data_IF_331388374890
#
_entry.id   IF_331388374890
#
_cell.length_a   1.000
_cell.length_b   1.000
_cell.length_c   1.000
_cell.angle_alpha   90.00
_cell.angle_beta   90.00
_cell.angle_gamma   90.00
#
_symmetry.space_group_name_H-M   'P 1'
#
loop_
_entity.id
_entity.type
_entity.pdbx_description
1 polymer ?
#
# COMPACT_ATOMS: atom_id res chain seq x y z
N UNK A 1 2.43 14.50 13.63
CA UNK A 1 3.87 14.58 13.48
C UNK A 1 4.70 13.64 12.42
N UNK A 2 3.56 12.58 12.68
CA UNK A 2 4.19 11.30 11.65
C UNK A 2 3.69 11.75 10.16
N UNK A 3 2.25 12.06 9.53
CA UNK A 3 1.86 12.73 9.00
C UNK A 3 2.84 13.73 7.86
N UNK A 4 3.42 14.32 8.97
CA UNK A 4 4.09 15.62 8.00
C UNK A 4 5.27 15.15 7.86
N UNK A 5 5.71 14.32 8.63
CA UNK A 5 6.99 13.89 8.56
C UNK A 5 7.08 12.72 7.18
N UNK A 6 6.08 12.17 7.05
CA UNK A 6 5.85 11.31 5.52
C UNK A 6 5.64 12.17 4.15
N UNK A 7 5.30 13.13 4.55
CA UNK A 7 4.74 14.28 3.27
C UNK A 7 5.95 15.51 3.42
N UNK A 8 6.66 15.26 4.27
CA UNK A 8 8.04 16.20 4.07
C UNK A 8 9.09 15.12 3.70
N UNK A 9 9.19 13.76 3.61
CA UNK A 9 9.86 13.27 2.82
C UNK A 9 9.30 12.75 1.52
N UNK A 10 8.23 12.72 1.53
CA UNK A 10 7.71 12.53 -0.02
C UNK A 10 7.86 13.80 -0.82
N UNK A 11 8.07 15.00 -0.07
CA UNK A 11 8.19 16.55 -0.88
C UNK A 11 9.69 16.72 -0.94
N UNK A 12 10.47 15.91 -0.22
CA UNK A 12 12.09 16.04 -0.23
C UNK A 12 12.53 15.24 -1.22
N UNK A 13 11.61 13.88 -1.62
CA UNK A 13 12.07 13.04 -2.27
C UNK A 13 12.09 14.15 -3.75
N UNK A 14 10.43 14.35 -3.77
CA UNK A 14 10.34 14.94 -5.32
C UNK A 14 11.17 15.91 -5.47
N UNK A 15 11.31 16.77 -4.38
CA UNK A 15 12.16 18.27 -4.77
C UNK A 15 13.69 17.56 -4.72
N UNK A 16 14.11 16.30 -4.33
CA UNK A 16 15.26 15.92 -4.76
C UNK A 16 15.91 15.69 -6.22
N UNK A 17 14.49 15.48 -6.99
CA UNK A 17 14.14 14.96 -7.75
C UNK A 17 13.87 15.91 -9.04
N UNK A 18 12.99 16.96 -8.78
CA UNK A 18 12.85 18.38 -9.45
C UNK A 18 14.27 19.25 -9.62
N UNK A 19 15.60 18.75 -8.40
CA UNK A 19 16.80 19.67 -8.73
C UNK A 19 17.99 19.02 -9.80
N UNK A 20 17.54 17.54 -9.72
CA UNK A 20 18.32 16.63 -10.69
C UNK A 20 17.91 16.90 -12.00
N UNK A 21 16.33 16.80 -12.23
CA UNK A 21 15.68 17.12 -13.81
C UNK A 21 16.25 18.37 -14.25
N UNK A 22 16.39 19.95 -13.38
CA UNK A 22 16.12 21.01 -13.49
C UNK A 22 17.93 21.18 -14.37
N UNK A 23 18.70 20.28 -13.84
CA UNK A 23 20.39 20.47 -14.07
C UNK A 23 20.58 20.02 -15.52
N UNK A 24 19.74 18.93 -15.84
CA UNK A 24 19.54 18.39 -17.30
C UNK A 24 18.95 18.84 -18.30
N UNK A 25 18.21 20.13 -17.99
CA UNK A 25 18.18 21.03 -19.17
C UNK A 25 17.13 21.17 -20.08
N UNK A 26 16.53 19.82 -20.72
CA UNK A 26 15.71 19.04 -21.60
C UNK A 26 14.44 19.03 -20.83
N UNK A 27 13.13 19.35 -21.14
CA UNK A 27 12.20 19.11 -21.47
C UNK A 27 11.80 17.36 -22.39
N UNK A 28 12.01 16.66 -21.31
CA UNK A 28 11.87 15.64 -22.18
C UNK A 28 10.26 14.79 -22.24
N UNK A 29 10.05 14.08 -23.48
CA UNK A 29 9.17 13.03 -23.68
C UNK A 29 8.57 12.47 -22.03
N UNK A 30 7.16 12.37 -21.96
CA UNK A 30 6.51 11.96 -20.95
C UNK A 30 7.07 10.44 -21.14
N UNK A 31 6.83 9.37 -20.31
CA UNK A 31 6.84 8.27 -20.37
C UNK A 31 5.92 7.64 -20.08
N UNK A 32 5.99 6.79 -21.30
CA UNK A 32 3.99 5.81 -21.20
C UNK A 32 4.14 4.73 -19.92
N UNK A 33 3.35 4.30 -19.11
CA UNK A 33 3.12 3.66 -18.46
C UNK A 33 2.17 2.46 -19.14
N UNK A 34 2.77 1.35 -19.16
CA UNK A 34 2.15 0.11 -19.52
C UNK A 34 2.15 -1.04 -18.35
N UNK A 35 2.32 -0.97 -17.34
CA UNK A 35 1.90 -1.74 -15.98
C UNK A 35 0.86 -1.74 -15.41
N UNK A 36 -0.23 -1.90 -16.25
CA UNK A 36 -1.45 -1.99 -15.64
C UNK A 36 -1.51 -3.69 -16.49
N UNK A 37 -1.16 -3.77 -17.52
CA UNK A 37 -1.15 -5.13 -18.05
C UNK A 37 -0.34 -5.85 -17.48
N UNK A 38 -0.70 -7.26 -16.99
CA UNK A 38 0.38 -8.16 -16.01
C UNK A 38 1.49 -9.03 -17.13
N UNK A 39 0.94 -9.04 -18.10
CA UNK A 39 2.05 -9.70 -19.79
C UNK A 39 2.91 -8.82 -19.05
N UNK A 40 3.44 -7.29 -19.01
CA UNK A 40 4.19 -6.44 -19.23
C UNK A 40 5.12 -6.72 -18.33
N UNK A 41 4.73 -7.30 -16.72
CA UNK A 41 5.31 -7.05 -15.97
C UNK A 41 6.76 -8.01 -16.01
N UNK A 42 7.02 -9.31 -16.47
CA UNK A 42 8.21 -10.00 -16.62
C UNK A 42 8.93 -10.02 -17.40
N UNK A 43 8.51 -9.46 -18.66
CA UNK A 43 9.86 -9.15 -19.40
C UNK A 43 9.58 -8.12 -20.59
N UNK A 44 9.59 -6.80 -20.28
CA UNK A 44 9.15 -5.93 -20.85
C UNK A 44 10.25 -5.03 -21.58
N UNK A 45 10.32 -5.20 -22.97
CA UNK A 45 11.43 -4.07 -23.88
C UNK A 45 10.69 -2.84 -24.56
N UNK A 46 11.81 -2.18 -23.75
CA UNK A 46 11.49 -0.88 -24.40
C UNK A 46 13.03 -0.24 -24.75
N UNK A 47 12.90 1.23 -25.30
CA UNK A 47 14.20 1.92 -25.24
C UNK A 47 14.27 2.68 -24.05
N UNK A 48 15.87 2.67 -23.56
CA UNK A 48 16.22 3.69 -22.25
C UNK A 48 16.37 4.87 -23.05
N UNK A 49 16.06 6.15 -22.88
CA UNK A 49 15.87 7.61 -23.73
C UNK A 49 17.29 7.89 -23.15
N UNK A 50 17.33 8.30 -21.52
CA UNK A 50 18.43 9.21 -20.94
C UNK A 50 19.40 8.18 -19.58
N UNK A 51 20.00 8.97 -19.14
CA UNK A 51 20.48 8.28 -17.62
C UNK A 51 20.78 9.28 -17.46
N UNK A 52 20.51 10.25 -16.71
CA UNK A 52 20.73 11.22 -15.31
C UNK A 52 21.52 10.20 -14.45
N UNK A 53 22.56 10.91 -14.17
CA UNK A 53 23.75 10.31 -13.02
C UNK A 53 23.60 11.71 -11.91
N UNK A 54 23.95 11.28 -10.70
CA UNK A 54 24.22 12.39 -9.39
C UNK A 54 25.33 11.58 -8.81
N UNK A 55 25.88 12.43 -7.47
CA UNK A 55 26.63 11.99 -6.92
C UNK A 55 27.01 10.40 -6.41
N UNK A 56 25.61 10.01 -6.10
CA UNK A 56 25.14 8.88 -5.42
C UNK A 56 24.04 7.88 -5.92
N UNK A 57 23.60 8.74 -6.66
CA UNK A 57 22.33 7.65 -8.02
C UNK A 57 22.50 8.00 -9.86
N UNK A 58 22.40 6.64 -10.28
CA UNK A 58 21.64 6.95 -11.84
C UNK A 58 20.25 6.78 -11.99
N UNK A 59 19.69 7.36 -12.60
CA UNK A 59 18.40 7.23 -12.71
C UNK A 59 18.18 6.85 -14.49
N UNK A 60 17.40 6.28 -14.69
CA UNK A 60 17.45 5.31 -16.40
C UNK A 60 15.73 6.16 -16.83
N UNK A 61 15.75 6.96 -17.87
CA UNK A 61 14.54 7.25 -18.44
C UNK A 61 14.15 6.74 -19.70
N UNK A 62 12.89 5.66 -19.62
CA UNK A 62 12.75 5.05 -20.80
C UNK A 62 11.40 5.47 -21.35
N UNK A 63 11.39 5.25 -22.76
CA UNK A 63 10.18 5.51 -23.74
C UNK A 63 8.83 4.74 -23.00
N UNK A 64 9.00 3.63 -22.67
CA UNK A 64 7.55 3.28 -21.97
C UNK A 64 8.20 2.21 -20.97
N UNK A 65 7.48 2.28 -19.90
CA UNK A 65 7.68 1.19 -18.32
C UNK A 65 6.63 0.70 -17.92
N UNK A 66 6.45 -0.88 -17.32
CA UNK A 66 5.76 -1.50 -16.85
C UNK A 66 5.94 -0.72 -15.28
N UNK A 67 6.94 0.01 -15.17
CA UNK A 67 7.17 0.45 -13.32
C UNK A 67 6.22 1.29 -13.03
N UNK A 68 5.52 0.96 -11.95
CA UNK A 68 4.92 1.91 -10.71
C UNK A 68 5.95 2.57 -10.21
N UNK A 69 5.69 4.25 -10.92
CA UNK A 69 6.62 5.40 -9.65
C UNK A 69 5.61 5.26 -8.52
N UNK A 70 6.49 5.96 -7.67
CA UNK A 70 5.90 6.17 -6.22
C UNK A 70 4.87 7.18 -6.18
N UNK A 71 3.43 7.13 -5.73
CA UNK A 71 2.22 8.59 -5.92
C UNK A 71 0.63 7.65 -5.27
N UNK A 72 0.71 8.70 -5.06
CA UNK A 72 -1.13 8.64 -4.76
C UNK A 72 -1.41 7.66 -3.41
N UNK A 73 0.09 7.37 -2.79
CA UNK A 73 0.56 6.33 -1.38
C UNK A 73 0.49 5.46 -1.70
N UNK A 74 0.45 4.95 -3.46
CA UNK A 74 1.16 3.55 -3.12
C UNK A 74 2.69 3.91 -3.71
N UNK A 75 3.56 2.48 -2.93
CA UNK A 75 4.98 2.68 -3.09
C UNK A 75 5.53 2.35 -4.49
N UNK A 76 6.60 2.84 -4.98
CA UNK A 76 7.17 2.48 -6.43
C UNK A 76 7.53 0.89 -6.60
N UNK A 77 7.74 0.34 -7.50
CA UNK A 77 8.52 -0.48 -8.10
C UNK A 77 9.44 -1.17 -7.83
N UNK A 78 10.03 -2.24 -7.67
CA UNK A 78 11.70 -2.67 -7.41
C UNK A 78 11.17 -3.37 -8.81
N UNK A 79 12.60 -3.76 -8.98
CA UNK A 79 12.82 -4.96 -10.46
C UNK A 79 14.23 -5.08 -10.78
N UNK A 80 14.47 -5.27 -12.20
CA UNK A 80 15.56 -5.44 -13.32
C UNK A 80 15.34 -4.58 -14.22
N UNK A 81 16.29 -4.20 -14.51
CA UNK A 81 16.71 -3.92 -16.36
C UNK A 81 17.57 -4.78 -16.80
N UNK A 82 17.31 -5.07 -18.35
CA UNK A 82 18.97 -5.48 -19.10
C UNK A 82 19.14 -4.63 -19.86
N UNK A 83 20.31 -3.90 -20.06
CA UNK A 83 20.64 -2.68 -20.79
C UNK A 83 22.37 -3.93 -21.58
N UNK A 84 22.35 -4.06 -22.62
CA UNK A 84 23.55 -4.75 -23.20
C UNK A 84 23.69 -6.03 -22.61
N UNK A 85 25.23 -6.01 -21.95
CA UNK A 85 25.18 -7.14 -21.31
C UNK A 85 24.95 -6.99 -20.17
N UNK A 86 24.19 -5.84 -19.14
CA UNK A 86 24.34 -5.37 -17.90
C UNK A 86 23.34 -5.93 -17.72
N UNK A 87 22.96 -6.47 -16.40
CA UNK A 87 21.64 -6.85 -15.22
C UNK A 87 21.57 -5.55 -14.25
N UNK A 88 20.84 -4.82 -14.53
CA UNK A 88 21.04 -3.62 -13.16
C UNK A 88 19.51 -3.81 -12.76
N UNK A 89 19.98 -3.34 -10.62
CA UNK A 89 18.63 -3.42 -10.30
C UNK A 89 18.17 -1.99 -10.05
N UNK A 90 16.98 -1.91 -10.37
CA UNK A 90 15.71 -0.73 -10.04
C UNK A 90 15.64 -1.08 -8.63
N UNK A 91 15.93 -0.23 -7.91
CA UNK A 91 15.46 -0.10 -5.99
C UNK A 91 14.66 0.65 -6.08
N UNK A 92 14.01 1.84 -7.02
CA UNK A 92 13.03 2.58 -6.85
C UNK A 92 12.52 3.38 -7.77
N UNK A 93 11.16 3.89 -8.08
CA UNK A 93 10.72 4.54 -9.46
C UNK A 93 10.20 5.82 -8.64
N UNK A 94 10.45 7.02 -9.29
CA UNK A 94 9.76 8.13 -9.07
C UNK A 94 9.46 8.70 -9.96
N UNK A 95 8.31 9.83 -10.08
CA UNK A 95 7.91 10.53 -11.45
C UNK A 95 8.15 12.22 -11.03
N UNK A 96 8.65 12.98 -12.12
CA UNK A 96 8.91 14.55 -12.64
C UNK A 96 7.87 15.15 -12.75
N UNK A 97 7.78 15.77 -12.85
CA UNK A 97 6.69 17.21 -13.45
C UNK A 97 6.51 17.12 -14.66
N UNK A 98 7.36 16.14 -15.34
CA UNK A 98 6.95 16.26 -17.03
C UNK A 98 6.75 15.12 -16.89
N UNK A 99 6.32 14.35 -16.24
CA UNK A 99 6.11 12.73 -16.27
C UNK A 99 6.64 11.67 -16.91
N UNK A 100 7.98 11.81 -16.22
CA UNK A 100 8.56 10.86 -16.88
C UNK A 100 9.07 10.09 -15.86
N UNK A 101 9.22 9.44 -15.73
CA UNK A 101 9.53 7.89 -14.93
C UNK A 101 10.93 7.40 -14.51
N UNK A 102 11.37 8.23 -13.34
CA UNK A 102 13.11 8.11 -13.09
C UNK A 102 13.48 6.55 -12.32
N UNK A 103 14.09 5.20 -13.03
CA UNK A 103 14.02 4.20 -12.39
C UNK A 103 15.60 4.74 -11.47
N UNK A 104 15.40 4.54 -10.52
CA UNK A 104 16.58 4.31 -9.91
C UNK A 104 17.90 3.09 -9.54
N UNK A 105 18.86 2.93 -10.13
CA UNK A 105 19.62 2.08 -10.42
C UNK A 105 20.91 2.25 -9.63
N UNK A 106 21.18 1.08 -8.72
CA UNK A 106 22.55 0.72 -8.00
C UNK A 106 23.35 0.27 -9.17
N UNK A 107 24.98 0.62 -9.04
CA UNK A 107 26.24 0.44 -9.29
C UNK A 107 25.98 0.65 -10.89
N UNK A 108 25.49 1.69 -11.72
CA UNK A 108 25.71 2.10 -12.56
C UNK A 108 26.94 2.21 -13.23
N UNK A 109 27.71 1.19 -14.40
CA UNK A 109 28.18 1.22 -14.94
C UNK A 109 29.06 2.61 -15.38
N UNK A 110 30.43 3.21 -15.48
CA UNK A 110 30.61 4.14 -15.65
C UNK A 110 31.00 3.87 -17.54
N UNK A 111 30.85 2.91 -17.95
CA UNK A 111 31.51 2.44 -19.16
C UNK A 111 30.08 2.89 -20.24
N UNK A 112 29.03 2.70 -19.60
CA UNK A 112 27.59 2.47 -20.27
C UNK A 112 27.32 4.02 -20.54
N UNK A 113 27.42 4.51 -21.55
CA UNK A 113 26.21 5.48 -21.83
C UNK A 113 25.18 4.95 -22.88
N UNK A 114 24.16 5.18 -21.74
CA UNK A 114 23.04 4.56 -22.12
C UNK A 114 21.92 5.38 -22.20
N UNK A 115 22.28 5.54 -23.54
CA UNK A 115 21.24 6.60 -24.70
C UNK A 115 20.82 5.53 -25.89
N UNK A 116 19.50 5.81 -25.91
CA UNK A 116 18.71 5.43 -27.43
C UNK A 116 19.33 3.82 -27.17
N UNK A 117 19.61 2.98 -26.13
CA UNK A 117 19.60 1.31 -25.98
C UNK A 117 18.46 0.85 -25.56
N UNK A 118 18.37 -0.35 -26.50
CA UNK A 118 17.23 -1.43 -26.24
C UNK A 118 17.32 -1.99 -24.86
N UNK A 119 16.56 -2.37 -23.70
CA UNK A 119 16.35 -2.35 -22.51
C UNK A 119 14.86 -3.06 -22.04
N UNK A 120 15.15 -4.36 -21.38
CA UNK A 120 14.46 -5.44 -21.53
C UNK A 120 13.89 -5.07 -19.87
N UNK A 121 13.19 -4.52 -19.18
CA UNK A 121 12.84 -4.39 -18.20
C UNK A 121 11.80 -5.28 -17.44
N UNK A 122 11.99 -5.78 -16.03
CA UNK A 122 11.47 -7.08 -15.48
C UNK A 122 10.90 -6.08 -14.31
N UNK A 123 9.57 -6.48 -13.63
CA UNK A 123 8.88 -5.89 -11.98
C UNK A 123 9.28 -7.22 -11.21
N UNK A 124 9.52 -6.83 -10.34
CA UNK A 124 9.47 -7.73 -9.20
C UNK A 124 7.93 -8.07 -8.87
N UNK A 125 7.39 -9.26 -9.42
CA UNK A 125 5.84 -9.51 -9.47
C UNK A 125 4.85 -10.08 -8.34
N UNK A 126 5.67 -10.78 -7.86
CA UNK A 126 5.21 -11.10 -6.23
C UNK A 126 4.30 -10.00 -5.24
N UNK A 127 5.82 -8.75 -5.39
CA UNK A 127 6.00 -7.46 -4.71
C UNK A 127 4.23 -6.67 -5.13
N UNK A 128 4.61 -6.54 -6.68
CA UNK A 128 3.69 -5.74 -7.12
C UNK A 128 2.21 -6.81 -6.50
N UNK A 129 1.95 -7.78 -6.95
CA UNK A 129 0.62 -8.41 -6.76
C UNK A 129 0.28 -8.33 -5.29
N UNK A 130 1.53 -8.26 -4.10
CA UNK A 130 1.36 -7.87 -3.06
C UNK A 130 0.39 -6.69 -3.00
N UNK A 131 1.21 -5.34 -3.58
CA UNK A 131 0.64 -4.00 -3.31
C UNK A 131 -0.75 -3.95 -4.09
N UNK A 132 -1.08 -4.79 -4.95
CA UNK A 132 -2.41 -4.59 -5.61
C UNK A 132 -3.21 -5.09 -4.66
N UNK A 133 -3.01 -6.16 -3.98
CA UNK A 133 -4.08 -6.79 -3.15
C UNK A 133 -4.36 -5.67 -1.96
N UNK A 134 -3.39 -4.96 -1.22
CA UNK A 134 -3.39 -4.07 -0.58
C UNK A 134 -4.41 -2.45 -0.93
N UNK A 135 -3.37 -2.19 -2.14
CA UNK A 135 -4.38 -1.35 -2.72
C UNK A 135 -5.90 -1.50 -2.73
N UNK A 136 -6.56 -2.74 -3.42
CA UNK A 136 -7.82 -2.77 -3.52
C UNK A 136 -8.61 -3.20 -2.57
N UNK A 137 -7.39 -3.99 -1.42
CA UNK A 137 -8.55 -3.32 0.09
C UNK A 137 -8.40 -2.39 0.53
N UNK A 138 -7.78 -1.36 0.19
CA UNK A 138 -8.08 0.12 0.74
C UNK A 138 -9.34 0.64 0.74
N UNK A 139 -9.68 0.59 -1.05
CA UNK A 139 -10.81 0.72 -1.65
C UNK A 139 -11.97 0.04 -0.74
N UNK A 140 -11.70 -1.10 -0.44
CA UNK A 140 -13.21 -1.98 -0.20
C UNK A 140 -13.22 -1.48 1.16
N UNK A 141 -12.27 -1.31 2.26
CA UNK A 141 -11.92 -1.01 3.81
C UNK A 141 -12.83 0.41 3.72
N UNK A 142 -12.83 0.96 3.05
CA UNK A 142 -13.26 2.42 2.48
C UNK A 142 -14.75 2.68 2.40
N UNK A 143 -14.91 2.02 1.67
CA UNK A 143 -16.76 1.63 0.99
C UNK A 143 -17.02 1.01 2.65
N UNK A 144 -16.42 -0.35 3.26
CA UNK A 144 -17.13 -1.02 4.35
C UNK A 144 -17.14 0.14 5.52
N UNK A 145 -16.15 0.78 5.86
CA UNK A 145 -16.21 1.95 6.69
C UNK A 145 -17.57 2.77 6.59
N UNK A 146 -17.20 3.51 5.30
CA UNK A 146 -18.48 4.41 4.67
C UNK A 146 -20.24 3.69 5.40
N UNK A 147 -19.97 2.37 4.92
CA UNK A 147 -21.15 1.67 5.13
C UNK A 147 -21.55 1.69 6.82
N UNK A 148 -20.45 1.29 7.55
CA UNK A 148 -20.43 1.10 8.85
C UNK A 148 -20.62 2.04 9.66
N UNK A 149 -19.76 3.44 9.77
CA UNK A 149 -19.93 4.52 10.46
C UNK A 149 -20.21 5.72 9.54
N UNK A 150 -21.11 5.96 8.39
CA UNK A 150 -21.54 6.66 7.83
C UNK A 150 -20.51 7.71 6.52
N UNK A 151 -21.66 8.56 5.70
CA UNK A 151 -21.38 8.63 4.44
C UNK A 151 -20.14 9.92 5.00
N UNK A 152 -20.02 10.03 6.21
CA UNK A 152 -19.00 10.99 6.62
C UNK A 152 -17.64 10.78 6.17
N UNK A 153 -17.48 9.80 6.33
CA UNK A 153 -15.91 9.17 6.53
C UNK A 153 -15.78 9.61 5.15
N UNK A 154 -14.39 10.18 5.26
CA UNK A 154 -13.61 10.26 3.76
C UNK A 154 -12.16 9.76 3.99
N UNK A 155 -11.58 9.76 2.92
CA UNK A 155 -9.89 9.86 3.14
C UNK A 155 -9.53 10.63 3.51
N UNK A 156 -8.49 11.10 4.64
CA UNK A 156 -7.33 11.87 5.25
C UNK A 156 -6.05 11.82 4.20
N UNK A 157 -5.78 10.37 4.35
CA UNK A 157 -4.32 9.67 3.58
C UNK A 157 -4.42 8.25 3.59
N UNK A 158 -3.65 7.93 2.59
CA UNK A 158 -3.12 6.42 2.67
C UNK A 158 -1.58 6.42 2.55
N UNK A 159 -1.26 4.85 2.47
CA UNK A 159 0.13 4.12 2.22
C UNK A 159 -0.08 3.01 2.47
N UNK A 160 -0.08 2.53 1.13
CA UNK A 160 0.18 0.62 0.61
C UNK A 160 1.15 0.54 -0.16
N UNK A 161 1.82 -1.02 0.78
CA UNK A 161 3.07 -1.24 0.15
C UNK A 161 2.67 -3.03 0.37
N UNK A 162 3.63 -3.79 0.07
CA UNK A 162 3.71 -5.11 -0.36
C UNK A 162 3.39 -6.02 1.27
N UNK A 163 3.44 -5.40 2.50
CA UNK A 163 3.10 -6.29 3.47
C UNK A 163 2.20 -5.33 4.14
N UNK A 164 1.39 -4.00 3.90
CA UNK A 164 0.52 -3.80 5.00
C UNK A 164 -0.12 -2.39 4.00
N UNK A 165 -1.79 -2.20 4.08
CA UNK A 165 -2.24 -0.97 4.13
C UNK A 165 -2.33 0.10 5.24
N UNK A 166 -2.67 0.97 5.10
CA UNK A 166 -2.79 2.29 6.10
C UNK A 166 -4.28 3.03 5.45
N UNK A 167 -4.81 3.26 6.27
CA UNK A 167 -5.91 4.35 5.71
C UNK A 167 -6.42 5.29 6.57
N UNK A 168 -6.08 6.75 6.49
CA UNK A 168 -6.35 7.88 7.51
C UNK A 168 -7.57 8.64 7.09
N UNK A 169 -8.67 8.24 7.96
CA UNK A 169 -10.11 8.89 7.89
C UNK A 169 -10.21 9.53 8.21
N UNK A 170 -11.62 10.81 8.20
CA UNK A 170 -12.67 11.56 9.15
C UNK A 170 -13.00 10.83 10.11
N UNK A 171 -13.27 10.66 11.29
CA UNK A 171 -13.89 10.13 12.02
C UNK A 171 -14.02 10.98 13.66
N UNK A 172 -14.75 11.20 13.90
CA UNK A 172 -14.65 11.76 15.58
C UNK A 172 -14.83 11.11 16.78
N UNK A 173 -15.24 10.00 16.75
CA UNK A 173 -15.39 9.21 18.02
C UNK A 173 -13.92 8.20 17.77
N UNK A 174 -14.10 6.50 18.72
CA UNK A 174 -13.10 5.33 18.44
C UNK A 174 -13.96 4.97 17.84
N UNK A 175 -13.38 4.25 16.73
CA UNK A 175 -13.92 2.96 15.90
C UNK A 175 -14.73 1.28 17.61
N UNK A 176 -15.76 1.39 17.60
CA UNK A 176 -15.58 0.31 18.43
C UNK A 176 -15.32 -1.07 17.80
N UNK A 177 -14.87 -2.26 18.86
CA UNK A 177 -14.61 -3.43 18.59
C UNK A 177 -15.50 -4.11 17.97
N UNK A 178 -16.43 -3.88 18.12
CA UNK A 178 -18.22 -4.74 16.98
C UNK A 178 -18.29 -3.60 15.72
N UNK A 179 -17.69 -2.33 16.21
CA UNK A 179 -17.62 -1.75 14.68
C UNK A 179 -16.73 -2.49 13.58
N UNK A 180 -15.31 -2.41 14.15
CA UNK A 180 -14.10 -3.19 13.67
C UNK A 180 -14.64 -4.14 13.45
N UNK A 181 -14.92 -5.41 13.99
CA UNK A 181 -15.15 -6.89 13.40
C UNK A 181 -16.62 -6.59 12.46
N UNK A 182 -17.45 -5.57 12.23
CA UNK A 182 -18.50 -5.70 11.16
C UNK A 182 -17.98 -5.02 9.90
N UNK A 183 -16.77 -4.42 10.06
CA UNK A 183 -16.31 -3.49 8.90
C UNK A 183 -15.12 -4.59 7.66
N UNK A 184 -14.51 -5.06 9.13
CA UNK A 184 -13.56 -6.74 8.69
C UNK A 184 -14.95 -7.79 8.20
N UNK A 185 -15.98 -8.22 8.20
CA UNK A 185 -16.48 -8.86 7.94
C UNK A 185 -17.39 -8.39 6.99
N UNK A 186 -18.30 -7.28 6.60
CA UNK A 186 -18.30 -6.84 5.23
C UNK A 186 -17.57 -6.44 4.40
N UNK A 187 -16.34 -6.05 5.04
CA UNK A 187 -15.01 -6.42 3.65
C UNK A 187 -14.40 -8.18 2.86
N UNK A 188 -14.55 -8.78 3.72
CA UNK A 188 -14.23 -10.08 3.65
C UNK A 188 -15.51 -10.94 3.05
N UNK A 189 -16.78 -11.03 3.60
CA UNK A 189 -17.66 -11.05 2.53
C UNK A 189 -17.47 -10.75 0.49
N UNK A 190 -17.53 -9.26 0.59
CA UNK A 190 -17.79 -8.89 -0.81
C UNK A 190 -16.24 -9.53 -1.06
N UNK A 191 -14.91 -10.10 -0.24
CA UNK A 191 -13.82 -10.48 -1.06
C UNK A 191 -14.25 -12.35 -1.54
N UNK A 192 -15.15 -12.66 -1.17
CA UNK A 192 -16.02 -14.17 -1.54
C UNK A 192 -16.49 -13.83 -3.28
N UNK A 193 -17.67 -12.66 -3.43
CA UNK A 193 -18.22 -13.11 -4.26
C UNK A 193 -17.51 -12.77 -5.27
N UNK A 194 -15.78 -12.96 -4.86
CA UNK A 194 -15.33 -12.23 -6.76
C UNK A 194 -15.32 -11.88 -7.78
N UNK A 195 -16.23 -10.80 -7.34
CA UNK A 195 -16.38 -9.73 -8.06
C UNK A 195 -15.16 -8.98 -8.98
N UNK A 196 -15.38 -8.32 -11.11
CA UNK A 196 -14.29 -7.96 -11.46
C UNK A 196 -14.00 -6.20 -10.56
N UNK A 197 -12.89 -6.03 -11.10
CA UNK A 197 -12.13 -4.91 -10.56
C UNK A 197 -11.91 -4.07 -11.71
N UNK A 198 -12.78 -3.60 -12.37
CA UNK A 198 -12.84 -2.65 -13.43
C UNK A 198 -11.60 -1.24 -13.50
N UNK A 199 -11.02 -0.73 -14.55
CA UNK A 199 -10.60 0.56 -14.06
C UNK A 199 -10.69 0.85 -15.53
N UNK A 200 -10.99 2.45 -15.82
CA UNK A 200 -11.20 2.98 -17.22
C UNK A 200 -11.30 4.20 -17.21
N UNK A 201 -10.80 4.98 -17.83
CA UNK A 201 -10.50 6.59 -18.20
C UNK A 201 -11.90 7.29 -18.58
N UNK A 202 -12.04 8.84 -18.29
CA UNK A 202 -13.16 9.65 -18.43
C UNK A 202 -12.53 11.04 -18.41
N UNK A 203 -13.17 11.64 -19.12
CA UNK A 203 -13.25 13.24 -18.85
C UNK A 203 -13.87 13.56 -17.55
N UNK A 204 -12.86 14.03 -16.98
CA UNK A 204 -13.50 14.62 -15.17
C UNK A 204 -14.71 15.43 -15.21
N UNK A 205 -15.07 16.30 -16.26
CA UNK A 205 -16.33 16.67 -16.59
C UNK A 205 -17.79 15.40 -16.80
N UNK A 206 -17.43 14.77 -17.12
CA UNK A 206 -18.23 13.65 -17.07
C UNK A 206 -18.38 12.56 -16.07
N UNK A 207 -17.71 13.06 -14.94
CA UNK A 207 -17.57 11.89 -13.88
C UNK A 207 -18.76 11.98 -13.27
N UNK A 208 -19.27 10.18 -12.79
CA UNK A 208 -20.73 10.08 -12.39
C UNK A 208 -20.79 11.02 -10.61
N UNK A 209 -21.80 11.30 -10.35
CA UNK A 209 -22.15 11.38 -8.69
C UNK A 209 -21.48 10.33 -7.83
N UNK A 210 -21.85 9.22 -8.02
CA UNK A 210 -21.61 8.14 -7.44
C UNK A 210 -20.15 7.62 -7.36
N UNK A 211 -19.10 8.24 -8.01
CA UNK A 211 -17.58 8.12 -8.06
C UNK A 211 -17.21 8.81 -7.07
N UNK A 212 -16.44 8.90 -6.25
CA UNK A 212 -15.67 9.31 -4.93
C UNK A 212 -14.55 10.07 -5.70
N UNK A 213 -14.16 11.44 -5.14
CA UNK A 213 -12.81 11.57 -5.82
C UNK A 213 -12.66 12.19 -4.30
N UNK A 214 -11.17 12.45 -4.26
CA UNK A 214 -10.10 12.88 -2.73
C UNK A 214 -10.40 14.70 -2.86
N UNK A 215 -10.66 15.15 -1.87
CA UNK A 215 -10.54 16.37 -1.58
C UNK A 215 -8.54 16.80 -1.47
N UNK A 216 -8.85 18.04 -2.01
CA UNK A 216 -7.38 18.85 -2.48
C UNK A 216 -6.53 18.43 -3.44
N UNK A 217 -7.17 16.98 -4.13
CA UNK A 217 -6.17 16.53 -5.29
C UNK A 217 -6.54 17.41 -6.48
N UNK A 218 -4.90 17.40 -7.34
CA UNK A 218 -6.02 18.75 -8.43
C UNK A 218 -5.87 17.33 -9.61
N UNK A 219 -7.38 17.09 -9.88
CA UNK A 219 -7.43 16.58 -11.37
C UNK A 219 -7.04 17.00 -12.78
N UNK A 220 -6.49 16.56 -13.71
CA UNK A 220 -6.58 16.72 -14.94
C UNK A 220 -7.58 16.90 -15.59
N UNK A 221 -7.72 17.14 -16.95
CA UNK A 221 -8.88 16.72 -18.17
C UNK A 221 -9.34 15.40 -18.02
N UNK A 222 -8.97 14.65 -17.98
CA UNK A 222 -8.87 13.03 -18.11
C UNK A 222 -8.37 12.39 -16.51
N UNK A 223 -9.35 11.57 -16.31
CA UNK A 223 -9.07 11.00 -14.98
C UNK A 223 -9.81 9.40 -14.79
N UNK A 224 -8.84 8.42 -14.19
CA UNK A 224 -8.91 7.00 -13.95
C UNK A 224 -9.94 6.96 -13.19
N UNK A 225 -10.99 6.13 -13.02
CA UNK A 225 -11.63 5.45 -12.34
C UNK A 225 -11.70 4.22 -12.16
N UNK A 226 -11.74 3.73 -10.88
CA UNK A 226 -11.21 2.03 -10.24
C UNK A 226 -12.54 1.49 -10.09
N UNK A 227 -13.88 0.60 -10.36
CA UNK A 227 -14.61 0.66 -9.89
C UNK A 227 -14.82 -0.67 -9.51
N UNK A 228 -14.89 -1.29 -8.09
CA UNK A 228 -15.14 -2.13 -7.63
C UNK A 228 -16.12 -3.15 -7.49
N UNK A 229 -16.65 -4.17 -8.21
CA UNK A 229 -17.92 -4.61 -8.35
C UNK A 229 -19.48 -3.87 -8.74
N UNK A 230 -19.14 -2.55 -8.94
CA UNK A 230 -20.44 -1.71 -9.32
C UNK A 230 -20.39 -0.97 -8.36
N UNK A 231 -19.78 -1.64 -7.43
CA UNK A 231 -20.26 -0.95 -5.12
C UNK A 231 -19.37 0.00 -4.66
N UNK A 232 -18.14 -0.10 -5.26
CA UNK A 232 -16.96 1.14 -5.07
C UNK A 232 -16.55 1.52 -6.18
N UNK A 233 -16.75 2.53 -6.37
CA UNK A 233 -15.79 3.68 -7.59
C UNK A 233 -15.15 4.90 -6.94
N UNK A 234 -13.98 4.98 -7.11
CA UNK A 234 -13.42 6.02 -6.56
C UNK A 234 -11.96 6.15 -8.14
N UNK A 235 -12.19 7.60 -8.32
CA UNK A 235 -10.82 8.11 -8.98
C UNK A 235 -9.35 7.80 -8.11
N UNK A 236 -8.70 6.86 -9.25
CA UNK A 236 -7.48 6.37 -8.63
C UNK A 236 -6.41 6.04 -9.74
N UNK A 237 -5.35 6.41 -9.94
CA UNK A 237 -4.11 6.15 -10.57
C UNK A 237 -3.05 4.27 -10.18
N UNK A 238 -3.58 4.24 -9.12
CA UNK A 238 -2.74 3.16 -8.84
C UNK A 238 -2.94 1.72 -9.55
N UNK A 239 -2.25 0.82 -9.35
CA UNK A 239 -2.14 -0.70 -9.51
C UNK A 239 -3.38 -1.36 -8.44
N UNK A 240 -4.11 -2.04 -9.52
CA UNK A 240 -5.34 -2.87 -8.46
C UNK A 240 -5.21 -4.95 -9.00
N UNK A 241 -6.03 -5.53 -8.31
CA UNK A 241 -5.92 -6.93 -8.71
C UNK A 241 -7.42 -6.51 -9.77
N UNK A 242 -7.67 -7.80 -10.48
CA UNK A 242 -8.25 -8.24 -11.61
C UNK A 242 -9.85 -8.47 -10.65
N UNK A 243 -9.76 -8.97 -10.02
CA UNK A 243 -10.66 -9.80 -8.95
C UNK A 243 -10.77 -9.52 -7.96
N UNK A 244 -11.68 -9.28 -6.87
CA UNK A 244 -11.80 -9.10 -5.70
C UNK A 244 -11.34 -10.24 -5.14
N UNK A 245 -11.45 -11.48 -5.30
CA UNK A 245 -11.07 -12.61 -4.85
C UNK A 245 -9.55 -13.08 -4.85
N UNK A 246 -9.06 -12.44 -5.31
CA UNK A 246 -7.29 -12.36 -5.37
C UNK A 246 -7.08 -11.92 -4.23
N UNK A 247 -7.77 -11.27 -3.85
CA UNK A 247 -7.24 -10.53 -2.10
C UNK A 247 -6.84 -11.66 -1.49
N UNK A 248 -7.89 -13.03 -1.39
CA UNK A 248 -7.88 -14.08 -0.41
C UNK A 248 -8.44 -13.51 0.86
N UNK A 249 -7.80 -13.13 1.72
CA UNK A 249 -8.25 -12.92 3.12
C UNK A 249 -7.75 -11.21 3.75
N UNK A 250 -8.58 -10.54 4.10
CA UNK A 250 -8.21 -9.09 4.64
C UNK A 250 -8.36 -9.46 6.47
N UNK A 251 -7.42 -8.71 6.95
CA UNK A 251 -7.38 -8.41 8.56
C UNK A 251 -7.41 -7.08 9.12
N UNK A 252 -8.23 -6.59 9.79
CA UNK A 252 -7.44 -5.15 10.43
C UNK A 252 -6.51 -5.55 11.60
N UNK A 253 -5.60 -5.06 11.48
CA UNK A 253 -4.25 -5.20 12.53
C UNK A 253 -4.39 -3.85 13.77
N UNK A 254 -4.85 -2.52 13.38
CA UNK A 254 -4.58 -2.09 14.40
C UNK A 254 -6.22 -0.58 14.02
N UNK A 255 -6.43 0.01 15.09
CA UNK A 255 -7.05 0.98 14.46
C UNK A 255 -6.75 2.01 16.14
N UNK A 256 -6.14 3.58 15.30
CA UNK A 256 -6.07 4.49 16.59
C UNK A 256 -6.44 5.94 16.04
N UNK A 257 -6.12 6.85 17.19
CA UNK A 257 -6.27 8.63 16.67
C UNK A 257 -4.84 8.67 16.53
N UNK A 258 -4.74 9.41 15.26
CA UNK A 258 -3.92 10.58 15.15
C UNK A 258 -3.94 12.05 14.74
N UNK A 259 -5.15 12.52 14.98
CA UNK A 259 -5.67 13.49 15.01
C UNK A 259 -7.13 14.23 15.53
N UNK A 260 -6.93 15.30 16.17
CA UNK A 260 -8.72 15.69 16.32
C UNK A 260 -9.34 15.56 14.83
N UNK A 261 -10.58 14.37 15.18
CA UNK A 261 -11.40 14.57 14.11
C UNK A 261 -11.01 13.57 12.94
N UNK A 262 -9.62 13.14 12.54
CA UNK A 262 -9.29 11.64 11.93
C UNK A 262 -8.53 10.23 12.88
N UNK A 263 -9.11 9.05 12.27
CA UNK A 263 -8.66 8.20 12.42
C UNK A 263 -7.64 7.36 11.59
N UNK A 264 -7.23 6.88 12.09
CA UNK A 264 -6.25 5.58 11.66
C UNK A 264 -6.81 4.14 11.50
N UNK A 265 -6.74 3.58 10.55
CA UNK A 265 -7.06 1.78 10.17
C UNK A 265 -5.55 1.42 9.57
N UNK A 266 -4.80 0.19 10.46
CA UNK A 266 -4.07 -0.45 9.54
C UNK A 266 -4.61 -1.52 9.16
N UNK A 267 -4.50 -2.58 8.25
CA UNK A 267 -4.87 -3.86 8.00
C UNK A 267 -3.68 -4.66 6.93
N UNK A 268 -3.78 -5.63 6.80
CA UNK A 268 -3.12 -6.81 5.90
C UNK A 268 -4.39 -7.71 5.16
N UNK A 269 -3.35 -7.85 4.06
CA UNK A 269 -4.64 -8.68 2.72
C UNK A 269 -3.28 -10.07 2.07
N UNK A 270 -3.91 -11.17 1.62
CA UNK A 270 -3.44 -11.88 0.99
C UNK A 270 -2.50 -12.90 2.33
N UNK A 271 -1.23 -13.04 1.84
CA UNK A 271 -0.23 -13.85 2.21
C UNK A 271 -0.25 -13.13 3.31
N UNK A 272 0.43 -12.05 3.72
CA UNK A 272 0.33 -11.22 5.31
C UNK A 272 -0.70 -11.54 6.18
N UNK A 273 -1.85 -11.75 5.56
CA UNK A 273 -3.19 -12.07 6.96
C UNK A 273 -2.66 -13.24 7.02
N UNK A 274 -2.40 -14.30 6.32
CA UNK A 274 -2.30 -15.23 6.49
C UNK A 274 -1.11 -15.44 7.40
N UNK A 275 0.01 -14.68 7.00
CA UNK A 275 1.29 -15.03 8.20
C UNK A 275 0.66 -13.94 9.53
N UNK A 276 -0.06 -12.85 9.64
CA UNK A 276 -0.22 -12.41 11.12
C UNK A 276 -1.42 -13.19 11.73
N UNK A 277 -2.10 -13.61 11.13
CA UNK A 277 -3.13 -15.17 11.68
C UNK A 277 -2.53 -16.34 12.26
N UNK A 278 -1.31 -16.93 11.58
CA UNK A 278 -0.67 -18.05 11.58
C UNK A 278 0.08 -17.28 13.20
N UNK A 279 0.67 -15.93 13.10
CA UNK A 279 1.61 -15.85 14.66
C UNK A 279 0.63 -15.52 15.64
N UNK A 280 -0.40 -15.19 15.91
CA UNK A 280 -1.28 -15.13 17.01
C UNK A 280 -1.74 -16.67 17.43
N UNK A 281 -2.13 -17.08 16.39
CA UNK A 281 -2.37 -19.18 16.69
C UNK A 281 -1.12 -19.61 17.36
N UNK A 282 -0.14 -19.17 16.75
CA UNK A 282 1.12 -19.63 17.40
C UNK A 282 1.43 -19.31 18.75
N UNK A 283 1.11 -18.00 19.04
CA UNK A 283 1.56 -17.45 20.17
C UNK A 283 0.16 -17.78 21.32
N UNK A 284 -1.23 -18.23 20.93
CA UNK A 284 -2.22 -18.96 21.77
C UNK A 284 -1.63 -20.27 22.39
N UNK A 285 -1.03 -20.75 21.44
CA UNK A 285 -0.81 -22.37 21.19
C UNK A 285 0.56 -22.51 22.64
N UNK A 286 1.41 -21.02 22.38
CA UNK A 286 2.38 -21.20 23.15
C UNK A 286 1.62 -20.77 24.74
N UNK A 287 1.12 -20.06 24.93
CA UNK A 287 0.26 -19.47 26.20
C UNK A 287 -0.16 -20.77 26.54
N UNK A 288 -0.95 -21.72 25.86
CA UNK A 288 -1.69 -22.88 26.01
C UNK A 288 -0.72 -23.78 26.56
N UNK A 289 0.16 -24.15 26.04
CA UNK A 289 1.21 -24.93 26.80
C UNK A 289 2.04 -24.17 28.10
N UNK A 290 2.34 -23.07 28.30
CA UNK A 290 2.88 -22.63 29.13
C UNK A 290 1.91 -22.59 30.13
N UNK A 291 0.46 -22.41 30.13
CA UNK A 291 -0.36 -22.93 31.30
C UNK A 291 -0.92 -23.98 31.34
N UNK A 292 -0.46 -24.87 30.50
CA UNK A 292 -1.16 -26.22 31.17
C UNK A 292 -2.37 -26.55 30.58
N UNK A 293 -2.82 -25.68 30.07
CA UNK A 293 -4.83 -25.92 29.17
C UNK A 293 -4.58 -25.84 28.50
N UNK A 294 -6.02 -25.52 27.64
CA UNK A 294 -6.66 -25.48 26.06
C UNK A 294 -7.02 -24.07 25.85
N UNK A 295 -6.75 -23.60 24.56
CA UNK A 295 -6.86 -22.47 24.04
C UNK A 295 -7.81 -21.92 24.57
N UNK A 296 -8.82 -22.57 24.88
CA UNK A 296 -10.29 -21.83 25.84
C UNK A 296 -10.45 -21.34 27.15
N UNK A 297 -9.51 -22.44 27.20
CA UNK A 297 -9.17 -22.22 29.17
C UNK A 297 -8.13 -21.05 29.84
N UNK A 298 -7.44 -20.81 28.37
CA UNK A 298 -6.19 -19.20 29.28
C UNK A 298 -6.80 -18.52 30.14
N UNK A 299 -7.72 -17.55 29.46
CA UNK A 299 -8.38 -16.87 30.64
C UNK A 299 -8.71 -17.42 31.68
N UNK A 300 -9.65 -18.13 32.19
CA UNK A 300 -9.53 -18.86 33.55
C UNK A 300 -8.75 -19.25 34.30
N UNK A 301 -7.45 -19.79 33.42
CA UNK A 301 -6.10 -20.14 34.19
C UNK A 301 -5.48 -19.13 34.65
N UNK A 302 -5.50 -17.72 33.90
CA UNK A 302 -5.03 -16.49 34.15
C UNK A 302 -5.46 -16.21 35.27
N UNK A 303 -6.85 -15.99 35.28
CA UNK A 303 -7.94 -15.61 36.70
C UNK A 303 -7.67 -16.21 37.56
N UNK A 304 -7.27 -17.11 37.41
CA UNK A 304 -6.99 -18.50 38.69
C UNK A 304 -5.77 -18.29 39.50
N UNK A 305 -5.05 -17.67 38.52
CA UNK A 305 -3.32 -17.73 39.00
C UNK A 305 -3.00 -16.30 39.56
N UNK A 306 -4.03 -15.28 39.42
CA UNK A 306 -3.77 -13.72 39.63
C UNK A 306 -4.51 -13.84 40.90
N UNK A 307 -5.56 -14.59 41.34
CA UNK A 307 -5.99 -14.85 42.42
C UNK A 307 -5.31 -15.92 43.28
N UNK A 308 -4.95 -16.65 43.36
CA UNK A 308 -3.98 -17.27 44.29
C UNK A 308 -2.81 -16.63 44.71
N UNK A 309 -2.65 -15.32 43.52
CA UNK A 309 -0.99 -14.75 44.01
C UNK A 309 -1.47 -13.57 44.81
N UNK A 310 -2.48 -13.05 44.52
CA UNK A 310 -3.08 -11.81 45.89
C UNK A 310 -3.50 -12.38 47.17
N UNK A 311 -3.95 -13.92 47.19
CA UNK A 311 -4.45 -14.57 48.46
C UNK A 311 -2.77 -15.37 49.02
N UNK A 312 -1.70 -15.64 48.04
CA UNK A 312 -0.64 -16.13 48.40
C UNK A 312 0.29 -14.37 49.54
N UNK A 313 0.23 -13.62 48.35
CA UNK A 313 0.38 -11.94 49.16
C UNK A 313 -0.16 -11.69 50.68
N UNK A 314 -1.52 -11.87 50.61
CA UNK A 314 -2.35 -11.73 51.69
C UNK A 314 -1.54 -12.49 52.98
N UNK A 315 -1.26 -13.77 52.72
CA UNK A 315 -0.45 -14.68 54.02
C UNK A 315 0.74 -14.36 54.16
N UNK A 316 1.44 -14.27 52.96
CA UNK A 316 2.96 -13.40 53.50
C UNK A 316 2.67 -12.06 54.82
N UNK A 317 1.53 -11.53 54.01
CA UNK A 317 1.89 -10.00 54.94
C UNK A 317 1.22 -10.19 56.27
N UNK A 318 0.61 -11.48 56.53
CA UNK A 318 -0.31 -11.94 57.80
C UNK A 318 0.67 -12.78 58.50
N UNK A 319 1.97 -13.16 58.10
CA UNK A 319 2.71 -14.05 58.96
C UNK A 319 4.39 -12.76 59.20
N UNK A 320 3.94 -12.10 58.41
CA UNK A 320 5.36 -10.72 58.44
C UNK A 320 5.01 -9.85 59.65
N UNK A 321 3.13 -9.57 60.45
CA UNK A 321 2.73 -8.87 61.70
C UNK A 321 3.30 -9.96 62.59
#
# INVERSE_FOLDING_TARGET
KEMETQKKRARAAHKSVDILVSESGEEGQATEFVGFDRENLTSFSTRCLEAIQSEKTTCLIFEKTPFYAEMGGQVGDYGTVQIAEHSLTISNVLKDSSGRFLHQVENFPASLIATNLEAVLSVETERRLAIQRHHTATHILHWALRKTLGDHVRQAGSSVDASRLRFDFSHFEAVTPEQLIAIENLANEKLLLNEPVLAYEIPFSEKPDDVVAFFGDKYGETVRVVDVGGWSKELCGGTHVQAVGEIGYLKITSESAIASGTRRLEAVAGASAHQFADERISQINQLSQHLACKPGEIIERISLLQTKSKELDKKIRSLEQ
#
